data_IF_919051757092
#
_entry.id   IF_919051757092
#
_cell.length_a   1.000
_cell.length_b   1.000
_cell.length_c   1.000
_cell.angle_alpha   90.00
_cell.angle_beta   90.00
_cell.angle_gamma   90.00
#
_symmetry.space_group_name_H-M   'P 1'
#
loop_
_entity.id
_entity.type
_entity.pdbx_description
1 polymer ?
#
# COMPACT_ATOMS: atom_id res chain seq x y z
N UNK A 1 31.24 27.61 -31.15
CA UNK A 1 29.69 27.08 -31.45
C UNK A 1 29.25 27.63 -30.09
N UNK A 2 27.69 28.83 -29.97
CA UNK A 2 26.97 29.20 -29.12
C UNK A 2 26.74 28.23 -28.17
N UNK A 3 26.40 28.24 -27.23
CA UNK A 3 25.51 27.29 -26.29
C UNK A 3 23.97 27.12 -26.82
N UNK A 4 23.48 28.20 -26.90
CA UNK A 4 22.48 28.42 -27.95
C UNK A 4 22.11 27.41 -29.31
N UNK A 5 23.05 27.67 -29.78
CA UNK A 5 23.16 26.77 -31.37
C UNK A 5 23.68 25.27 -31.16
N UNK A 6 24.06 24.69 -29.92
CA UNK A 6 24.15 23.32 -29.34
C UNK A 6 22.66 23.28 -28.59
N UNK A 7 22.23 23.94 -27.88
CA UNK A 7 20.06 23.80 -27.54
C UNK A 7 19.48 23.96 -28.74
N UNK A 8 19.66 24.46 -29.50
CA UNK A 8 18.89 24.33 -30.75
C UNK A 8 19.39 23.51 -31.82
N UNK A 9 20.07 23.21 -31.82
CA UNK A 9 20.81 21.84 -32.47
C UNK A 9 19.97 20.97 -32.01
N UNK A 10 20.22 20.68 -30.36
CA UNK A 10 19.74 19.33 -29.64
C UNK A 10 18.00 19.41 -29.72
N UNK A 11 17.77 20.51 -29.28
CA UNK A 11 16.14 20.12 -30.18
C UNK A 11 15.50 19.82 -31.54
N UNK A 12 16.56 20.36 -32.40
CA UNK A 12 15.76 19.45 -33.53
C UNK A 12 16.55 18.47 -34.02
N UNK A 13 17.49 17.64 -33.34
CA UNK A 13 17.26 16.38 -33.03
C UNK A 13 16.53 15.73 -32.38
N UNK A 14 16.10 15.97 -31.44
CA UNK A 14 14.88 15.40 -30.87
C UNK A 14 13.77 15.61 -30.93
N UNK A 15 13.08 16.29 -31.93
CA UNK A 15 12.05 16.87 -32.93
C UNK A 15 12.09 16.19 -33.99
N UNK A 16 13.47 15.59 -34.54
CA UNK A 16 13.41 14.32 -35.80
C UNK A 16 13.24 12.67 -35.30
N UNK A 17 14.12 12.47 -34.17
CA UNK A 17 13.78 11.51 -33.33
C UNK A 17 12.41 10.83 -33.08
N UNK A 18 11.50 12.27 -32.60
CA UNK A 18 10.37 12.08 -32.10
C UNK A 18 9.14 11.86 -33.25
N UNK A 19 9.62 10.83 -34.25
CA UNK A 19 8.57 10.56 -35.39
C UNK A 19 7.01 11.20 -34.92
N UNK A 20 6.43 11.62 -35.41
CA UNK A 20 4.79 12.59 -35.25
C UNK A 20 3.87 11.72 -34.49
N UNK A 21 3.73 10.61 -33.09
CA UNK A 21 3.26 9.61 -32.79
C UNK A 21 1.43 10.38 -33.61
N UNK A 22 0.86 9.31 -33.85
CA UNK A 22 -0.75 9.50 -33.99
C UNK A 22 -1.54 9.42 -32.52
N UNK A 23 -1.60 10.47 -31.73
CA UNK A 23 -2.03 10.74 -30.64
C UNK A 23 -3.68 10.05 -30.29
N UNK A 24 -3.49 9.36 -30.68
CA UNK A 24 -5.47 8.70 -30.52
C UNK A 24 -6.08 9.15 -28.86
N UNK A 25 -7.16 9.46 -29.37
CA UNK A 25 -7.76 9.77 -27.78
C UNK A 25 -7.92 9.04 -26.68
N UNK A 26 -7.43 7.89 -27.27
CA UNK A 26 -8.05 6.57 -26.00
C UNK A 26 -6.39 6.44 -25.71
N UNK A 27 -5.23 6.23 -26.45
CA UNK A 27 -4.23 6.72 -25.85
C UNK A 27 -3.48 7.84 -25.14
N UNK A 28 -4.10 8.90 -25.13
CA UNK A 28 -4.24 9.86 -24.37
C UNK A 28 -5.16 9.53 -22.75
N UNK A 29 -6.43 8.96 -22.97
CA UNK A 29 -6.91 8.57 -21.90
C UNK A 29 -6.29 7.84 -20.99
N UNK A 30 -5.85 6.43 -21.78
CA UNK A 30 -4.83 5.32 -20.91
C UNK A 30 -4.05 6.01 -20.16
N UNK A 31 -3.30 6.75 -20.97
CA UNK A 31 -1.66 7.47 -20.28
C UNK A 31 -2.38 8.76 -19.50
N UNK A 32 -3.96 9.21 -19.09
CA UNK A 32 -3.88 10.11 -18.09
C UNK A 32 -4.59 8.93 -17.21
N UNK A 33 -5.45 8.11 -17.25
CA UNK A 33 -5.59 7.40 -16.52
C UNK A 33 -4.25 6.81 -15.68
N UNK A 34 -3.45 5.91 -16.28
CA UNK A 34 -2.69 5.77 -15.37
C UNK A 34 -0.97 7.03 -14.85
N UNK A 35 -1.65 8.11 -14.73
CA UNK A 35 -0.70 9.22 -14.13
C UNK A 35 -1.75 9.95 -12.99
N UNK A 36 -3.05 9.47 -13.09
CA UNK A 36 -3.79 9.58 -12.06
C UNK A 36 -3.79 8.19 -10.98
N UNK A 37 -3.76 7.36 -11.38
CA UNK A 37 -3.47 6.19 -10.70
C UNK A 37 -2.07 6.30 -9.29
N UNK A 38 -0.95 6.70 -9.83
CA UNK A 38 0.52 6.85 -9.45
C UNK A 38 0.16 8.22 -8.33
N UNK A 39 -1.15 8.69 -8.05
CA UNK A 39 -0.95 9.55 -7.35
C UNK A 39 -2.32 9.05 -6.13
N UNK A 40 -2.93 7.90 -6.58
CA UNK A 40 -3.90 7.15 -5.41
C UNK A 40 -2.82 6.13 -4.48
N UNK A 41 -2.04 5.68 -5.15
CA UNK A 41 -1.14 4.22 -4.95
C UNK A 41 0.24 4.94 -4.02
N UNK A 42 0.01 6.44 -3.57
CA UNK A 42 1.37 6.46 -2.33
C UNK A 42 0.20 7.09 -1.13
N UNK A 43 -0.15 6.36 -0.43
CA UNK A 43 -1.14 6.62 0.27
C UNK A 43 -1.65 5.01 1.06
N UNK A 44 -0.87 4.47 2.00
CA UNK A 44 -1.62 3.27 2.19
C UNK A 44 -0.78 2.73 3.50
N UNK A 45 -0.96 2.85 4.31
CA UNK A 45 -0.30 2.50 6.22
C UNK A 45 -0.77 3.38 7.06
N UNK A 46 -0.68 3.47 7.93
CA UNK A 46 -0.97 1.98 8.84
C UNK A 46 -0.94 2.47 11.14
N UNK A 47 -1.74 3.08 11.22
CA UNK A 47 -2.37 3.53 13.09
C UNK A 47 -3.48 3.87 13.84
N UNK A 48 -3.78 3.19 14.91
CA UNK A 48 -4.56 3.81 15.84
C UNK A 48 -4.58 3.10 17.42
N UNK A 49 -4.99 3.98 18.35
CA UNK A 49 -4.72 3.89 19.82
C UNK A 49 -5.59 4.81 20.48
N UNK A 50 -6.75 4.14 21.65
CA UNK A 50 -7.42 4.89 22.45
C UNK A 50 -7.83 4.01 23.31
N UNK A 51 -6.39 4.16 24.46
CA UNK A 51 -6.84 3.67 25.68
C UNK A 51 -6.96 4.48 26.68
N UNK A 52 -8.64 3.44 27.27
CA UNK A 52 -9.62 4.22 28.24
C UNK A 52 -10.69 3.07 28.79
N UNK A 53 -10.30 1.90 29.47
CA UNK A 53 -10.91 1.34 30.16
C UNK A 53 -10.13 0.61 31.73
N UNK A 54 -10.32 1.31 32.70
CA UNK A 54 -10.34 0.68 34.01
C UNK A 54 -11.39 0.35 34.90
N UNK A 55 -11.10 -1.06 35.17
CA UNK A 55 -11.56 -2.38 35.55
C UNK A 55 -11.24 -2.41 36.82
N UNK A 56 -11.71 -2.72 38.12
CA UNK A 56 -11.32 -3.29 39.27
C UNK A 56 -12.54 -4.29 40.11
N UNK A 57 -12.23 -5.41 39.78
CA UNK A 57 -12.69 -6.54 40.95
C UNK A 57 -12.17 -6.60 42.20
N UNK A 58 -12.95 -6.29 43.43
CA UNK A 58 -12.03 -6.80 44.91
C UNK A 58 -12.46 -8.18 45.07
N UNK A 59 -12.04 -9.08 46.02
CA UNK A 59 -12.14 -10.35 46.82
C UNK A 59 -11.43 -11.50 46.77
N UNK A 60 -10.37 -12.20 47.11
CA UNK A 60 -10.44 -12.17 48.16
C UNK A 60 -10.96 -13.91 48.44
N UNK A 61 -10.71 -14.76 48.68
CA UNK A 61 -10.49 -16.45 49.81
C UNK A 61 -11.49 -16.71 49.96
N UNK A 62 -12.06 -18.05 49.32
CA UNK A 62 -12.67 -19.45 50.27
C UNK A 62 -10.81 -20.47 49.82
N UNK A 63 -11.16 -21.84 50.40
CA UNK A 63 -10.70 -22.96 50.39
C UNK A 63 -11.34 -24.13 51.02
N UNK A 64 -11.06 -25.32 51.01
CA UNK A 64 -11.12 -26.21 51.55
C UNK A 64 -10.96 -27.91 50.75
N UNK A 65 -10.08 -28.79 51.67
CA UNK A 65 -10.20 -30.04 51.06
C UNK A 65 -10.95 -31.12 51.12
N UNK A 66 -11.55 -31.82 50.08
CA UNK A 66 -12.47 -32.33 49.73
C UNK A 66 -12.76 -33.61 49.11
N UNK A 67 -12.16 -34.77 49.59
CA UNK A 67 -11.53 -35.82 48.55
C UNK A 67 -12.78 -36.76 49.19
N UNK A 68 -13.76 -37.14 48.12
CA UNK A 68 -14.48 -38.59 47.90
C UNK A 68 -15.06 -39.38 46.85
N UNK A 69 -13.91 -40.28 46.81
CA UNK A 69 -13.60 -41.39 45.59
C UNK A 69 -15.23 -41.84 44.52
N UNK A 70 -14.75 -41.34 43.42
CA UNK A 70 -15.92 -42.02 42.15
C UNK A 70 -14.95 -42.25 41.13
N UNK A 71 -15.38 -43.35 40.92
CA UNK A 71 -14.95 -44.20 39.71
C UNK A 71 -14.52 -43.59 38.37
N UNK A 72 -14.27 -43.76 37.58
CA UNK A 72 -14.25 -42.58 36.67
C UNK A 72 -14.78 -43.63 35.73
N UNK A 73 -16.10 -43.57 34.77
CA UNK A 73 -16.21 -44.07 33.45
C UNK A 73 -15.39 -44.46 32.22
N UNK A 74 -15.37 -45.55 31.43
CA UNK A 74 -15.21 -46.28 30.69
C UNK A 74 -14.15 -45.07 29.52
N UNK A 75 -12.77 -45.32 29.16
CA UNK A 75 -12.09 -44.29 28.27
C UNK A 75 -13.15 -44.78 26.59
N UNK A 76 -13.42 -43.07 26.29
CA UNK A 76 -13.67 -43.71 24.68
C UNK A 76 -12.36 -43.68 24.20
N UNK A 77 -12.09 -43.93 23.34
CA UNK A 77 -10.95 -44.00 22.03
C UNK A 77 -10.76 -42.38 21.99
N UNK A 78 -8.95 -42.30 22.30
CA UNK A 78 -8.63 -41.21 22.23
C UNK A 78 -8.51 -41.35 20.58
N UNK A 79 -8.68 -40.36 19.50
CA UNK A 79 -8.53 -40.13 18.35
C UNK A 79 -7.04 -39.69 18.60
N UNK A 80 -6.05 -39.89 17.87
CA UNK A 80 -5.10 -39.19 18.20
C UNK A 80 -4.53 -37.78 17.62
N UNK A 81 -4.59 -36.82 17.79
CA UNK A 81 -4.23 -35.35 17.26
C UNK A 81 -3.09 -35.40 16.85
N UNK A 82 -3.45 -35.51 15.21
CA UNK A 82 -1.66 -36.23 14.80
C UNK A 82 -2.83 -36.25 13.11
N UNK A 83 -4.23 -36.41 13.06
CA UNK A 83 -4.73 -36.56 11.58
C UNK A 83 -5.06 -34.84 10.74
N UNK A 84 -5.58 -34.05 11.46
CA UNK A 84 -5.26 -32.58 11.14
C UNK A 84 -3.76 -32.55 10.81
N UNK A 85 -3.20 -31.35 10.28
CA UNK A 85 -2.59 -30.32 10.12
C UNK A 85 -2.77 -29.29 11.15
N UNK A 86 -1.42 -28.69 11.50
CA UNK A 86 -1.73 -26.82 12.33
C UNK A 86 -2.57 -26.27 10.97
N UNK A 87 -3.25 -25.50 11.09
CA UNK A 87 -3.83 -24.69 10.14
C UNK A 87 -2.43 -23.87 9.62
N UNK A 88 -2.13 -23.72 8.65
CA UNK A 88 -0.85 -22.54 8.16
C UNK A 88 -1.00 -21.43 9.17
N UNK A 89 0.25 -20.76 9.78
CA UNK A 89 0.63 -19.56 9.95
C UNK A 89 0.54 -17.90 9.51
N UNK A 90 0.31 -17.09 9.96
CA UNK A 90 0.49 -16.19 8.95
C UNK A 90 1.17 -15.57 7.81
N UNK A 91 1.22 -16.04 6.20
CA UNK A 91 2.03 -16.14 5.65
C UNK A 91 2.52 -14.59 4.63
N UNK A 92 3.31 -13.95 5.16
CA UNK A 92 4.16 -12.44 4.77
C UNK A 92 4.52 -12.49 3.10
N UNK A 93 3.81 -11.92 2.29
CA UNK A 93 3.77 -11.48 1.19
C UNK A 93 4.13 -10.40 0.56
N UNK A 94 5.02 -9.72 0.76
CA UNK A 94 5.64 -8.27 0.84
C UNK A 94 6.79 -8.46 0.18
N UNK A 95 7.18 -8.03 -1.25
CA UNK A 95 7.92 -8.21 -2.11
C UNK A 95 7.77 -8.76 -3.19
N UNK A 96 6.37 -9.12 -3.22
CA UNK A 96 5.57 -9.80 -4.62
C UNK A 96 5.73 -8.52 -5.77
N UNK A 97 5.61 -8.99 -7.00
CA UNK A 97 4.93 -8.44 -8.19
C UNK A 97 4.63 -8.53 -9.08
N UNK A 98 4.03 -8.27 -9.90
CA UNK A 98 3.15 -9.01 -10.85
C UNK A 98 3.46 -8.08 -12.34
N UNK A 99 3.60 -9.21 -13.60
CA UNK A 99 4.68 -9.28 -14.66
C UNK A 99 3.44 -9.62 -15.89
N UNK A 100 2.85 -8.48 -16.93
CA UNK A 100 1.90 -8.83 -17.25
C UNK A 100 0.23 -9.55 -16.93
N UNK A 101 0.30 -9.61 -15.75
CA UNK A 101 -0.81 -10.10 -15.20
C UNK A 101 -0.32 -11.50 -14.24
N UNK A 102 0.05 -11.89 -14.31
CA UNK A 102 1.21 -13.28 -13.65
C UNK A 102 1.77 -12.54 -11.89
N UNK A 103 0.89 -13.13 -10.65
CA UNK A 103 1.88 -12.62 -9.43
C UNK A 103 2.47 -13.70 -9.25
N UNK A 104 3.97 -12.96 -8.98
CA UNK A 104 5.09 -13.74 -8.54
C UNK A 104 5.28 -13.44 -6.77
N UNK A 105 4.13 -14.34 -6.34
CA UNK A 105 4.92 -14.41 -5.01
C UNK A 105 6.36 -14.40 -4.12
N UNK A 106 6.89 -13.72 -3.14
CA UNK A 106 8.19 -13.92 -2.59
C UNK A 106 8.74 -15.26 -2.37
N UNK A 107 7.63 -16.31 -1.33
CA UNK A 107 7.16 -17.55 -1.21
C UNK A 107 5.96 -18.40 -2.19
N UNK A 108 6.61 -19.27 -2.85
CA UNK A 108 5.38 -19.74 -3.50
C UNK A 108 6.00 -20.12 -5.58
N UNK A 109 5.12 -20.77 -6.19
CA UNK A 109 4.89 -20.96 -7.47
C UNK A 109 4.18 -19.22 -7.96
N UNK A 110 4.39 -19.06 -9.35
CA UNK A 110 3.91 -17.73 -9.74
C UNK A 110 2.76 -18.28 -10.47
N UNK A 111 1.67 -17.21 -10.46
CA UNK A 111 0.02 -17.61 -10.90
C UNK A 111 -0.69 -16.61 -11.64
N UNK A 112 -1.56 -16.68 -12.53
CA UNK A 112 -2.40 -15.97 -12.94
C UNK A 112 -3.69 -16.30 -12.20
N UNK A 113 -4.38 -15.06 -11.45
CA UNK A 113 -5.90 -14.91 -11.12
C UNK A 113 -6.73 -15.36 -12.67
N UNK A 114 -7.74 -15.95 -12.66
CA UNK A 114 -9.23 -16.69 -13.15
C UNK A 114 -9.98 -15.29 -13.02
N UNK A 115 -9.80 -14.04 -13.95
CA UNK A 115 -9.88 -13.03 -13.77
C UNK A 115 -10.40 -12.55 -15.55
N UNK A 116 -11.68 -12.06 -15.88
CA UNK A 116 -12.12 -11.22 -16.70
C UNK A 116 -11.49 -9.85 -16.55
N UNK A 117 -10.38 -9.00 -17.14
CA UNK A 117 -9.83 -7.54 -17.42
C UNK A 117 -8.91 -7.46 -16.86
N UNK A 118 -8.74 -6.18 -16.81
CA UNK A 118 -7.70 -5.20 -16.17
C UNK A 118 -7.08 -5.38 -14.80
N UNK A 119 -6.25 -6.23 -14.23
CA UNK A 119 -5.77 -6.30 -12.85
C UNK A 119 -5.54 -4.32 -12.55
N UNK A 120 -5.10 -4.11 -11.54
CA UNK A 120 -5.37 -2.55 -11.20
C UNK A 120 -4.53 -2.04 -10.31
N UNK A 121 -4.44 -3.01 -8.90
CA UNK A 121 -4.16 -2.77 -8.01
C UNK A 121 -4.34 -4.42 -7.25
N UNK A 122 -3.27 -5.07 -6.25
CA UNK A 122 -2.98 -6.32 -5.58
C UNK A 122 -2.64 -5.85 -4.36
N UNK A 123 -3.24 -6.65 -3.29
CA UNK A 123 -2.22 -7.05 -1.67
C UNK A 123 -2.94 -8.74 -1.51
N UNK A 124 -2.50 -8.86 -0.35
CA UNK A 124 -2.61 -10.01 0.02
C UNK A 124 -3.54 -10.25 1.39
N UNK A 125 -4.06 -10.88 2.56
CA UNK A 125 -4.17 -11.52 3.35
C UNK A 125 -3.53 -12.44 4.23
N UNK A 126 -2.79 -12.10 5.25
CA UNK A 126 -1.92 -13.42 6.07
C UNK A 126 -2.57 -14.89 6.25
N UNK A 127 -3.63 -14.99 5.52
CA UNK A 127 -3.98 -16.37 5.64
C UNK A 127 -4.05 -16.94 4.33
N UNK A 128 -3.39 -16.45 3.34
CA UNK A 128 -2.99 -16.85 1.87
C UNK A 128 -3.84 -16.73 0.99
N UNK A 129 -4.76 -15.62 0.83
CA UNK A 129 -5.71 -15.09 0.02
C UNK A 129 -5.15 -13.84 -0.63
N UNK A 130 -5.35 -13.67 -1.93
CA UNK A 130 -5.07 -12.33 -2.21
C UNK A 130 -6.33 -11.50 -2.69
N UNK A 131 -6.14 -10.06 -2.88
CA UNK A 131 -6.91 -9.42 -3.39
C UNK A 131 -7.10 -8.70 -4.22
N UNK A 132 -7.67 -8.29 -5.11
CA UNK A 132 -7.18 -7.94 -6.31
C UNK A 132 -8.37 -6.62 -6.90
N UNK A 133 -8.03 -5.35 -7.15
CA UNK A 133 -8.91 -4.01 -8.11
C UNK A 133 -8.63 -4.62 -9.38
N UNK A 134 -10.02 -4.80 -9.57
CA UNK A 134 -10.22 -5.33 -11.84
C UNK A 134 -10.97 -4.54 -12.14
N UNK A 135 -10.75 -4.28 -13.70
CA UNK A 135 -11.51 -3.78 -14.79
C UNK A 135 -11.95 -4.95 -15.82
N UNK A 136 -12.80 -5.00 -15.26
CA UNK A 136 -13.71 -6.00 -16.63
C UNK A 136 -14.42 -5.78 -17.78
N UNK A 137 -14.46 -6.59 -18.49
CA UNK A 137 -14.57 -6.13 -19.71
C UNK A 137 -16.01 -5.61 -19.33
N UNK A 138 -16.64 -4.56 -19.80
CA UNK A 138 -17.89 -3.89 -20.21
C UNK A 138 -18.40 -3.66 -19.04
N UNK A 139 -17.92 -3.89 -17.86
CA UNK A 139 -18.76 -3.70 -16.44
C UNK A 139 -18.26 -3.07 -15.55
N UNK A 140 -18.59 -2.75 -14.25
CA UNK A 140 -18.20 -1.73 -13.51
C UNK A 140 -16.86 -2.37 -13.14
N UNK A 141 -15.81 -1.57 -11.96
CA UNK A 141 -14.51 -2.14 -11.26
C UNK A 141 -15.12 -2.69 -10.24
N UNK A 142 -14.27 -4.01 -9.85
CA UNK A 142 -15.04 -5.27 -9.11
C UNK A 142 -13.48 -5.34 -8.33
N UNK A 143 -13.78 -5.33 -6.79
CA UNK A 143 -12.69 -6.51 -5.87
C UNK A 143 -13.10 -7.79 -6.33
N UNK A 144 -11.73 -8.30 -6.13
CA UNK A 144 -12.04 -10.10 -6.38
C UNK A 144 -11.20 -10.36 -5.09
N UNK A 145 -11.44 -11.59 -4.63
CA UNK A 145 -10.84 -12.12 -3.82
C UNK A 145 -10.34 -13.49 -4.54
N UNK A 146 -8.72 -14.28 -4.74
CA UNK A 146 -8.45 -15.49 -5.17
C UNK A 146 -8.00 -16.23 -4.11
N UNK A 147 -7.48 -17.43 -4.26
CA UNK A 147 -6.46 -17.95 -3.60
C UNK A 147 -4.96 -18.28 -4.45
N UNK A 148 -3.87 -18.42 -3.63
CA UNK A 148 -2.46 -19.09 -4.03
C UNK A 148 -2.46 -19.70 -4.93
N UNK A 149 -3.19 -20.04 -6.22
CA UNK A 149 -3.93 -20.85 -7.38
C UNK A 149 -4.21 -20.00 -8.26
N UNK A 150 -4.66 -18.74 -8.18
CA UNK A 150 -5.57 -17.57 -9.05
C UNK A 150 -7.51 -18.14 -8.70
N UNK A 151 -7.54 -18.99 -7.98
CA UNK A 151 -9.43 -19.59 -8.11
C UNK A 151 -9.87 -18.26 -8.00
N UNK A 152 -10.58 -17.91 -8.25
CA UNK A 152 -11.59 -16.71 -7.33
C UNK A 152 -12.73 -17.33 -6.38
N UNK A 153 -12.16 -17.15 -5.16
CA UNK A 153 -13.36 -17.80 -4.00
C UNK A 153 -14.62 -16.56 -4.13
N UNK A 154 -14.34 -15.22 -4.48
CA UNK A 154 -15.51 -14.31 -4.16
C UNK A 154 -15.00 -12.39 -5.14
N UNK A 155 -15.98 -12.47 -5.31
CA UNK A 155 -16.17 -11.11 -5.93
C UNK A 155 -17.10 -10.11 -5.34
N UNK A 156 -16.66 -8.97 -5.50
CA UNK A 156 -17.48 -7.43 -4.45
C UNK A 156 -17.62 -6.35 -5.24
N UNK A 157 -18.75 -5.91 -4.81
CA UNK A 157 -19.30 -4.26 -6.16
C UNK A 157 -18.18 -3.30 -5.20
N UNK A 158 -17.44 -2.71 -5.91
CA UNK A 158 -16.56 -1.72 -5.27
C UNK A 158 -16.36 -0.21 -6.79
N UNK A 159 -16.58 1.19 -6.31
CA UNK A 159 -15.87 2.14 -7.02
C UNK A 159 -14.35 1.98 -7.07
N UNK A 160 -14.40 2.35 -8.72
CA UNK A 160 -13.05 2.59 -8.83
C UNK A 160 -12.05 3.35 -7.99
N UNK A 161 -10.79 3.11 -7.75
CA UNK A 161 -9.99 3.48 -6.80
C UNK A 161 -8.89 2.28 -6.04
N UNK A 162 -8.00 2.63 -5.28
CA UNK A 162 -7.05 1.48 -4.81
C UNK A 162 -7.60 0.72 -3.75
N UNK A 163 -7.06 -0.44 -3.53
CA UNK A 163 -6.91 -1.22 -2.39
C UNK A 163 -6.58 -0.68 -0.99
N UNK A 164 -6.79 -0.92 -0.07
CA UNK A 164 -6.16 -0.07 1.32
C UNK A 164 -5.81 -1.43 2.26
N UNK A 165 -4.70 -1.44 3.34
CA UNK A 165 -4.01 -2.95 3.61
C UNK A 165 -3.26 -2.41 4.57
N UNK A 166 -3.30 -3.27 5.61
CA UNK A 166 -2.13 -2.51 6.70
C UNK A 166 -0.78 -3.73 6.43
N UNK A 167 0.14 -3.22 6.84
CA UNK A 167 2.07 -3.68 5.94
C UNK A 167 1.86 -5.62 6.72
N UNK A 168 0.81 -6.09 7.72
CA UNK A 168 1.02 -7.24 7.98
C UNK A 168 -0.04 -8.02 7.33
N UNK A 169 -0.98 -7.60 6.24
CA UNK A 169 -2.11 -8.67 5.43
C UNK A 169 -3.29 -8.66 6.53
N UNK A 170 -3.51 -8.10 7.31
CA UNK A 170 -4.38 -8.49 8.58
C UNK A 170 -5.68 -8.19 8.23
N UNK A 171 -6.08 -7.26 7.04
CA UNK A 171 -7.15 -6.56 6.30
C UNK A 171 -6.86 -5.89 5.03
N UNK A 172 -7.26 -5.79 4.34
CA UNK A 172 -7.77 -5.35 3.04
C UNK A 172 -9.42 -4.03 2.96
N UNK A 173 -9.27 -3.09 2.78
CA UNK A 173 -10.28 -2.38 2.52
C UNK A 173 -10.66 -2.06 0.94
N UNK A 174 -11.93 -1.47 0.86
CA UNK A 174 -12.39 -0.64 -0.61
C UNK A 174 -13.74 -0.29 -0.14
N UNK A 175 -13.68 0.72 -1.11
CA UNK A 175 -15.04 1.38 -0.88
C UNK A 175 -15.96 1.01 -2.09
N UNK A 176 -17.32 0.87 -1.67
CA UNK A 176 -18.66 0.15 -2.38
C UNK A 176 -18.80 1.31 -2.51
N UNK A 177 -19.99 0.84 -3.68
CA UNK A 177 -21.02 2.11 -4.48
C UNK A 177 -21.91 2.70 -3.97
N UNK A 178 -21.82 2.54 -2.65
CA UNK A 178 -23.04 3.25 -1.51
C UNK A 178 -22.49 4.41 -0.82
N UNK A 179 -20.88 4.46 -0.86
CA UNK A 179 -20.29 5.61 -0.65
C UNK A 179 -19.37 4.85 0.80
N UNK A 180 -19.87 3.76 1.77
CA UNK A 180 -18.97 3.16 2.94
C UNK A 180 -18.20 1.92 2.28
N UNK A 181 -16.98 2.29 3.20
CA UNK A 181 -15.62 1.79 3.18
C UNK A 181 -16.33 -0.03 3.26
N UNK A 182 -15.49 -0.69 3.01
CA UNK A 182 -15.73 -2.29 3.85
C UNK A 182 -14.47 -2.84 4.05
N UNK A 183 -14.46 -4.32 4.99
CA UNK A 183 -13.26 -4.46 5.57
C UNK A 183 -13.58 -6.11 5.18
N UNK A 184 -12.30 -6.71 4.43
CA UNK A 184 -12.02 -7.73 4.74
C UNK A 184 -10.92 -8.41 5.40
N UNK A 185 -11.11 -8.96 6.84
CA UNK A 185 -9.94 -9.25 7.47
C UNK A 185 -9.53 -10.96 7.11
N UNK A 186 -8.52 -10.99 7.64
CA UNK A 186 -7.91 -12.71 7.60
C UNK A 186 -8.60 -13.30 8.35
N UNK A 187 -9.18 -14.79 7.95
CA UNK A 187 -9.74 -15.72 8.42
C UNK A 187 -11.57 -15.34 7.70
N UNK A 188 -11.56 -14.32 7.68
CA UNK A 188 -12.86 -13.96 7.30
C UNK A 188 -13.68 -14.57 5.42
N UNK A 189 -14.57 -15.35 5.86
CA UNK A 189 -15.12 -15.85 4.15
C UNK A 189 -15.78 -14.68 3.66
N UNK A 190 -15.96 -13.66 4.33
CA UNK A 190 -17.14 -12.21 3.86
C UNK A 190 -16.62 -11.22 4.67
N UNK A 191 -16.52 -10.03 3.60
CA UNK A 191 -16.23 -8.76 4.04
C UNK A 191 -17.56 -7.98 4.75
N UNK A 192 -17.14 -7.01 5.94
CA UNK A 192 -18.15 -6.33 6.56
C UNK A 192 -18.17 -4.94 6.26
N UNK A 193 -19.29 -4.39 6.54
CA UNK A 193 -19.51 -2.64 6.14
C UNK A 193 -19.14 -1.84 7.05
N UNK A 194 -18.46 -0.72 6.80
CA UNK A 194 -18.43 0.19 7.63
C UNK A 194 -19.81 1.18 7.99
N UNK A 195 -20.14 1.48 9.11
CA UNK A 195 -21.59 2.33 9.42
C UNK A 195 -21.47 3.75 8.78
N UNK A 196 -19.77 4.17 8.30
CA UNK A 196 -20.31 5.08 8.14
C UNK A 196 -20.29 5.55 5.96
N UNK A 197 -21.57 6.19 5.52
CA UNK A 197 -21.42 6.94 4.14
C UNK A 197 -20.71 8.15 4.21
N UNK A 198 -19.29 8.02 3.86
CA UNK A 198 -18.08 8.99 3.56
C UNK A 198 -18.27 10.17 2.28
N UNK A 199 -19.33 9.49 1.22
CA UNK A 199 -19.54 10.36 0.21
C UNK A 199 -20.44 12.10 0.12
N UNK A 200 -20.95 11.66 1.63
CA UNK A 200 -21.71 12.70 1.53
C UNK A 200 -22.99 13.24 0.57
N UNK A 201 -22.59 12.97 -0.86
CA UNK A 201 -23.75 13.01 -2.38
C UNK A 201 -22.75 13.48 -3.03
N UNK A 202 -21.21 13.76 -2.72
CA UNK A 202 -20.22 14.51 -3.72
C UNK A 202 -18.60 14.11 -3.58
N UNK A 203 -18.54 14.11 -4.63
CA UNK A 203 -17.03 13.89 -5.35
C UNK A 203 -16.53 11.65 -4.66
N UNK A 204 -15.50 11.35 -4.93
CA UNK A 204 -14.81 10.40 -4.52
C UNK A 204 -14.37 10.40 -3.12
N UNK A 205 -14.96 9.58 -2.07
CA UNK A 205 -13.59 9.10 -1.17
C UNK A 205 -12.28 8.29 -1.06
N UNK A 206 -11.37 8.64 -1.42
CA UNK A 206 -10.20 7.84 -1.27
C UNK A 206 -10.10 7.32 -0.43
N UNK A 207 -10.16 6.21 0.30
CA UNK A 207 -9.27 4.77 1.15
C UNK A 207 -8.03 5.27 0.88
N UNK A 208 -7.54 5.86 1.55
CA UNK A 208 -5.64 5.36 2.61
C UNK A 208 -5.62 3.85 2.33
N UNK A 209 -6.30 3.57 3.62
CA UNK A 209 -5.30 2.43 4.49
C UNK A 209 -6.69 2.17 5.45
N UNK A 210 -6.11 0.85 6.34
CA UNK A 210 -6.46 0.18 7.06
C UNK A 210 -5.48 0.12 8.41
N UNK A 211 -5.82 0.44 9.61
CA UNK A 211 -5.11 0.73 10.54
C UNK A 211 -4.92 -1.19 11.35
N UNK A 212 -3.16 -1.27 11.86
CA UNK A 212 -2.68 -2.45 12.37
C UNK A 212 -3.99 -2.85 13.97
N UNK A 213 -4.21 -3.72 13.48
CA UNK A 213 -5.11 -4.68 14.53
C UNK A 213 -6.84 -4.90 14.44
N UNK A 214 -6.41 -3.78 12.93
CA UNK A 214 -7.81 -3.90 12.47
C UNK A 214 -8.55 -5.82 12.50
N UNK A 215 -9.90 -5.25 12.50
CA UNK A 215 -11.02 -7.31 12.78
C UNK A 215 -12.25 -6.98 12.52
N UNK A 216 -12.63 -8.55 12.44
CA UNK A 216 -14.37 -8.07 12.13
C UNK A 216 -15.16 -7.08 12.85
N UNK A 217 -14.94 -6.94 14.37
CA UNK A 217 -15.65 -5.67 15.46
C UNK A 217 -14.87 -4.58 15.91
N UNK A 218 -13.64 -4.22 15.38
CA UNK A 218 -13.07 -3.18 16.10
C UNK A 218 -11.92 -3.01 14.46
N UNK A 219 -12.38 -1.70 13.91
CA UNK A 219 -11.51 -1.28 12.79
C UNK A 219 -11.24 0.02 12.34
N UNK A 220 -9.99 0.62 12.32
CA UNK A 220 -10.31 2.17 11.76
C UNK A 220 -9.54 2.18 10.20
N UNK A 221 -10.21 3.23 9.44
CA UNK A 221 -9.43 3.37 7.99
C UNK A 221 -8.84 4.73 8.15
N UNK A 222 -7.98 4.99 7.01
CA UNK A 222 -7.80 6.22 6.97
C UNK A 222 -8.66 6.79 5.59
N UNK A 223 -9.18 7.74 5.40
CA UNK A 223 -9.58 8.39 4.48
C UNK A 223 -9.66 9.80 3.97
N UNK A 224 -9.17 9.89 2.52
CA UNK A 224 -9.10 11.51 1.92
C UNK A 224 -10.98 12.02 1.77
N UNK A 225 -11.56 12.21 2.42
CA UNK A 225 -12.46 13.15 2.07
C UNK A 225 -12.34 14.88 1.03
N UNK A 226 -12.98 14.81 -0.12
CA UNK A 226 -12.98 16.20 -0.60
C UNK A 226 -14.61 16.67 -0.48
N UNK A 227 -14.39 16.60 0.87
CA UNK A 227 -15.33 17.80 1.23
C UNK A 227 -15.41 18.73 0.37
N UNK A 228 -16.46 20.09 0.60
CA UNK A 228 -17.05 20.83 -0.24
C UNK A 228 -16.37 22.11 0.95
N UNK A 229 -15.15 22.00 0.91
CA UNK A 229 -14.08 22.98 1.93
C UNK A 229 -13.06 23.90 0.57
N UNK A 230 -13.20 25.17 0.81
CA UNK A 230 -12.32 26.32 -0.15
C UNK A 230 -11.14 25.79 -0.55
N UNK A 231 -10.03 25.51 0.74
CA UNK A 231 -9.11 24.92 0.86
C UNK A 231 -8.34 23.82 -0.13
N UNK A 232 -8.68 22.81 0.00
CA UNK A 232 -8.47 21.66 -0.72
C UNK A 232 -9.46 20.12 -0.08
N UNK A 233 -8.89 18.91 -0.11
CA UNK A 233 -9.57 17.28 0.84
C UNK A 233 -9.20 17.43 2.21
N UNK A 234 -9.24 16.57 3.40
CA UNK A 234 -9.40 16.65 4.41
C UNK A 234 -9.03 15.07 4.70
N UNK A 235 -8.20 14.62 5.51
CA UNK A 235 -7.65 13.44 5.54
C UNK A 235 -8.38 12.88 7.46
N UNK A 236 -9.25 11.78 6.98
CA UNK A 236 -9.83 11.40 8.20
C UNK A 236 -9.90 9.97 9.34
N UNK A 237 -9.19 9.69 10.02
CA UNK A 237 -9.62 8.35 10.48
C UNK A 237 -10.99 8.15 10.35
N UNK A 238 -11.60 7.18 10.79
CA UNK A 238 -12.89 6.82 10.06
C UNK A 238 -12.87 5.06 10.57
N UNK A 239 -13.65 5.27 11.98
CA UNK A 239 -13.79 3.74 12.46
C UNK A 239 -15.13 2.70 11.73
N UNK A 240 -15.36 1.70 12.24
CA UNK A 240 -16.41 0.26 12.12
C UNK A 240 -17.41 1.16 12.27
N UNK A 241 -17.58 1.42 13.45
CA UNK A 241 -18.72 2.10 14.13
C UNK A 241 -19.20 3.29 13.48
N UNK A 242 -18.43 4.31 12.59
CA UNK A 242 -19.28 4.73 12.05
C UNK A 242 -18.74 6.73 12.57
N UNK A 243 -17.94 6.27 13.56
CA UNK A 243 -17.20 7.89 13.94
C UNK A 243 -16.23 8.13 13.57
N UNK A 244 -15.86 9.69 12.59
CA UNK A 244 -14.80 9.87 11.97
C UNK A 244 -13.72 10.97 12.56
N UNK A 245 -12.99 10.97 12.85
CA UNK A 245 -12.00 11.89 13.23
C UNK A 245 -10.53 12.66 12.39
N UNK A 246 -11.20 14.23 12.20
CA UNK A 246 -10.80 14.91 11.26
C UNK A 246 -8.98 14.92 11.88
N UNK A 247 -7.87 14.55 10.75
CA UNK A 247 -6.61 14.70 11.34
C UNK A 247 -5.94 16.14 11.05
N UNK A 248 -6.60 16.92 11.29
CA UNK A 248 -5.89 18.65 10.64
C UNK A 248 -4.78 18.54 11.77
N UNK A 249 -4.45 18.04 12.85
CA UNK A 249 -3.58 18.13 13.86
C UNK A 249 -2.64 17.51 13.55
N UNK A 250 -2.68 16.81 12.99
CA UNK A 250 -1.17 16.14 12.19
C UNK A 250 -0.20 17.09 11.22
N UNK A 251 -0.97 18.60 10.83
CA UNK A 251 -0.12 19.54 10.09
C UNK A 251 -0.09 18.63 8.58
N UNK A 252 -0.40 17.88 8.08
CA UNK A 252 -0.08 16.86 6.82
C UNK A 252 -1.02 17.35 5.57
N UNK A 253 -0.41 17.73 4.82
CA UNK A 253 -1.50 18.28 3.33
C UNK A 253 -1.43 16.97 2.38
N UNK A 254 -1.82 15.64 2.76
CA UNK A 254 -1.99 14.39 2.80
C UNK A 254 -0.92 13.48 3.40
N UNK A 255 -1.39 12.19 3.93
CA UNK A 255 -0.86 11.24 4.52
C UNK A 255 -0.42 10.26 3.22
N UNK A 256 0.57 9.84 3.29
CA UNK A 256 1.31 8.75 2.57
C UNK A 256 1.46 7.66 3.45
N UNK A 257 1.82 7.05 4.19
CA UNK A 257 1.96 6.31 5.26
C UNK A 257 2.31 6.35 6.69
N UNK A 258 1.76 5.16 7.87
CA UNK A 258 2.03 5.42 8.90
C UNK A 258 2.83 3.75 9.42
N UNK A 259 3.42 3.91 10.04
CA UNK A 259 4.66 2.94 11.17
C UNK A 259 3.85 1.56 11.63
N UNK A 260 3.96 0.17 11.00
CA UNK A 260 3.28 -0.96 11.30
C UNK A 260 2.72 -1.06 12.87
N UNK A 261 3.04 -0.19 13.60
CA UNK A 261 3.18 -0.31 15.08
C UNK A 261 2.12 0.33 15.45
N UNK A 262 1.32 1.65 14.32
CA UNK A 262 0.64 2.56 14.77
C UNK A 262 1.52 4.19 15.10
N UNK A 263 2.43 4.22 15.34
CA UNK A 263 3.28 5.25 16.13
C UNK A 263 3.23 6.44 15.23
N UNK A 264 3.84 6.31 14.02
CA UNK A 264 4.68 7.30 13.14
C UNK A 264 3.83 7.63 12.21
N UNK A 265 3.08 8.53 11.54
CA UNK A 265 2.98 8.81 10.36
C UNK A 265 3.47 9.79 9.58
N UNK A 266 3.94 9.09 7.83
CA UNK A 266 4.60 10.26 7.18
C UNK A 266 3.52 10.77 6.08
N UNK A 267 3.94 12.11 5.34
CA UNK A 267 2.87 12.74 4.62
C UNK A 267 3.09 14.15 3.92
N UNK A 268 3.05 14.33 3.52
CA UNK A 268 3.58 16.06 2.53
C UNK A 268 2.81 16.96 3.96
N UNK A 269 4.10 18.00 4.08
CA UNK A 269 3.64 19.03 4.88
C UNK A 269 3.73 20.73 4.32
N UNK A 270 4.69 20.10 2.58
CA UNK A 270 4.48 21.98 2.52
C UNK A 270 4.14 21.09 0.73
N UNK A 271 3.55 22.01 -0.02
CA UNK A 271 3.21 22.12 -1.47
C UNK A 271 3.19 23.85 -1.98
N UNK A 272 4.60 23.81 -3.13
CA UNK A 272 4.49 25.18 -4.02
C UNK A 272 4.71 24.74 -5.13
N UNK A 273 3.61 24.53 -6.00
CA UNK A 273 4.06 24.51 -7.14
C UNK A 273 4.89 25.34 -8.05
N UNK A 274 4.61 26.65 -7.70
CA UNK A 274 5.31 27.65 -8.26
C UNK A 274 6.77 27.70 -8.30
N UNK A 275 7.62 27.49 -7.15
CA UNK A 275 9.00 26.73 -6.87
C UNK A 275 9.20 25.72 -6.86
N UNK A 276 8.71 24.58 -7.38
CA UNK A 276 8.55 23.37 -6.92
C UNK A 276 9.09 23.16 -5.73
N UNK A 277 8.67 23.26 -4.73
CA UNK A 277 9.31 22.91 -3.36
C UNK A 277 8.14 22.12 -2.75
N UNK A 278 8.62 20.72 -2.19
CA UNK A 278 7.80 19.85 -1.61
C UNK A 278 8.43 19.54 -0.76
N UNK A 279 8.05 19.32 0.53
CA UNK A 279 8.43 18.91 1.76
C UNK A 279 7.45 17.98 2.56
N UNK A 280 7.99 16.54 3.03
CA UNK A 280 7.22 15.75 3.44
C UNK A 280 8.11 15.67 5.10
N UNK A 281 7.47 15.42 6.08
CA UNK A 281 7.92 14.65 7.14
C UNK A 281 7.57 13.60 7.97
N UNK A 282 7.72 12.96 8.92
CA UNK A 282 7.48 11.96 9.87
C UNK A 282 7.41 12.50 11.40
N UNK A 283 5.50 12.02 11.86
CA UNK A 283 5.11 13.03 12.79
C UNK A 283 4.74 11.85 13.82
N UNK A 284 4.72 12.33 14.92
CA UNK A 284 3.97 11.21 15.67
C UNK A 284 2.18 11.21 15.56
N UNK A 285 1.77 10.06 14.97
CA UNK A 285 0.19 10.01 14.37
C UNK A 285 -0.69 10.48 15.96
N UNK A 286 -0.45 9.97 16.71
CA UNK A 286 -1.08 10.05 18.13
C UNK A 286 -1.19 11.84 18.89
N UNK A 287 -0.66 12.69 18.42
CA UNK A 287 -0.10 13.78 18.88
C UNK A 287 0.28 15.00 17.73
N UNK A 288 0.60 14.72 16.29
CA UNK A 288 0.82 15.48 15.45
C UNK A 288 2.52 16.02 15.87
N UNK A 289 3.30 15.95 16.67
CA UNK A 289 4.30 16.50 17.04
C UNK A 289 5.98 15.78 16.25
N UNK A 290 5.72 16.59 15.18
CA UNK A 290 7.37 16.50 14.37
C UNK A 290 7.94 15.80 14.57
N UNK A 291 8.89 15.03 14.10
CA UNK A 291 10.40 14.16 14.46
C UNK A 291 10.92 14.41 13.93
N UNK A 292 10.73 14.58 12.26
CA UNK A 292 11.97 15.25 11.26
C UNK A 292 10.93 15.47 10.20
N UNK A 293 11.84 16.83 9.27
CA UNK A 293 11.14 17.02 7.88
C UNK A 293 12.31 17.18 7.05
N UNK A 294 11.97 16.72 5.13
CA UNK A 294 12.89 17.29 4.55
C UNK A 294 12.49 17.51 3.27
N UNK A 295 13.01 18.33 2.38
CA UNK A 295 12.30 18.44 0.99
C UNK A 295 13.32 18.35 -0.51
N UNK A 296 14.21 17.32 0.05
CA UNK A 296 15.05 16.67 -0.52
C UNK A 296 14.42 15.40 -1.27
N UNK A 297 13.93 14.31 -0.22
CA UNK A 297 12.74 13.13 -0.85
C UNK A 297 11.61 13.06 -0.13
N UNK A 298 10.68 12.65 -0.98
CA UNK A 298 9.12 12.39 -0.29
C UNK A 298 8.61 11.13 -0.35
N UNK A 299 6.99 10.98 -0.17
CA UNK A 299 6.28 9.61 -0.39
C UNK A 299 7.07 8.58 0.23
N UNK A 300 7.52 8.66 1.40
CA UNK A 300 8.33 7.94 2.31
C UNK A 300 7.38 6.73 2.97
N UNK A 301 7.65 5.35 2.81
CA UNK A 301 6.71 4.05 2.90
C UNK A 301 7.96 3.51 4.32
N UNK A 302 6.98 3.13 5.06
CA UNK A 302 7.96 2.94 6.53
C UNK A 302 8.41 1.22 6.25
N UNK A 303 9.59 0.55 6.40
CA UNK A 303 9.97 -0.62 6.70
C UNK A 303 9.36 -1.73 7.33
N UNK A 304 9.00 -2.73 7.21
CA UNK A 304 8.31 -3.90 8.09
C UNK A 304 8.05 -4.27 9.67
N UNK A 305 9.27 -3.64 10.02
CA UNK A 305 9.72 -3.43 11.60
C UNK A 305 9.42 -1.89 11.79
N UNK A 306 9.49 -0.42 11.07
CA UNK A 306 9.29 0.59 11.27
C UNK A 306 10.09 1.61 11.61
N UNK A 307 11.68 0.87 11.72
CA UNK A 307 12.77 1.52 11.83
C UNK A 307 13.39 2.37 11.11
N UNK A 308 13.05 2.62 9.37
CA UNK A 308 13.13 3.12 8.09
C UNK A 308 12.02 3.51 7.47
N UNK A 309 11.95 4.50 6.60
CA UNK A 309 11.59 4.82 5.45
C UNK A 309 12.31 4.40 3.98
N UNK A 310 11.69 4.25 3.29
CA UNK A 310 11.50 4.37 1.70
C UNK A 310 10.92 5.58 0.99
N UNK A 311 11.94 6.14 0.05
CA UNK A 311 11.28 7.45 -0.47
C UNK A 311 11.68 7.47 -1.85
N UNK A 312 11.06 8.75 -2.67
CA UNK A 312 11.50 9.08 -4.16
C UNK A 312 11.76 10.51 -4.18
N UNK A 313 12.09 10.99 -5.45
CA UNK A 313 11.85 12.74 -5.47
C UNK A 313 10.49 13.21 -4.83
N UNK A 314 10.82 14.02 -3.83
CA UNK A 314 9.89 15.05 -3.23
C UNK A 314 9.05 15.67 -3.79
N UNK A 315 8.99 15.53 -5.93
CA UNK A 315 8.05 16.00 -7.01
C UNK A 315 7.90 14.89 -7.87
N UNK A 316 6.62 15.11 -7.86
CA UNK A 316 6.04 13.85 -8.55
C UNK A 316 5.07 13.73 -9.77
N UNK A 317 6.28 14.65 -10.68
CA UNK A 317 5.26 14.97 -12.22
C UNK A 317 6.25 14.21 -13.44
N UNK A 318 7.22 13.15 -12.72
CA UNK A 318 7.86 12.90 -14.19
C UNK A 318 7.24 11.50 -14.46
N UNK A 319 8.04 11.29 -15.84
CA UNK A 319 7.84 9.94 -16.53
C UNK A 319 8.41 8.77 -15.45
N UNK A 320 8.98 8.72 -14.25
CA UNK A 320 9.64 8.11 -12.93
C UNK A 320 10.62 8.86 -12.12
N UNK A 321 10.91 8.13 -11.40
CA UNK A 321 11.95 8.65 -10.10
C UNK A 321 13.13 8.92 -10.58
N UNK A 322 13.51 9.83 -10.00
CA UNK A 322 15.59 9.77 -10.55
C UNK A 322 16.26 9.13 -9.39
N UNK A 323 15.71 8.58 -7.75
CA UNK A 323 16.24 7.38 -7.17
C UNK A 323 15.47 7.13 -6.01
N UNK A 324 16.18 6.17 -5.37
CA UNK A 324 15.21 5.93 -4.36
C UNK A 324 16.49 6.53 -2.80
N UNK A 325 15.71 6.33 -1.87
CA UNK A 325 16.17 7.07 -0.33
C UNK A 325 16.04 6.45 0.52
N UNK A 326 17.02 5.58 1.76
CA UNK A 326 15.93 5.18 2.47
C UNK A 326 16.95 5.96 3.71
N UNK A 327 15.70 6.30 4.48
CA UNK A 327 16.12 7.43 5.99
C UNK A 327 15.88 6.27 7.37
N UNK A 328 16.38 7.02 8.18
CA UNK A 328 15.96 6.11 9.95
C UNK A 328 14.32 7.23 10.28
N UNK A 329 13.61 6.57 10.37
CA UNK A 329 12.48 6.49 10.84
C UNK A 329 12.54 7.66 12.09
N UNK A 330 13.38 7.38 12.64
CA UNK A 330 13.45 8.41 13.85
C UNK A 330 13.79 9.69 14.07
N UNK A 331 14.74 10.05 13.13
CA UNK A 331 15.55 11.32 13.05
C UNK A 331 15.73 11.44 11.83
N UNK A 332 15.46 10.89 10.73
CA UNK A 332 15.83 10.91 8.87
C UNK A 332 17.02 11.54 8.16
N UNK A 333 17.99 10.95 9.19
CA UNK A 333 19.47 10.64 8.44
C UNK A 333 18.93 9.13 7.55
N UNK A 334 19.88 9.55 6.27
CA UNK A 334 19.97 9.19 5.62
C UNK A 334 20.72 7.28 5.62
N UNK A 335 20.05 6.57 4.95
CA UNK A 335 20.82 5.17 5.38
C UNK A 335 21.56 4.60 4.36
N UNK A 336 20.99 4.60 3.05
CA UNK A 336 21.60 4.64 1.87
C UNK A 336 20.34 5.03 0.63
N UNK A 337 21.08 4.92 -0.45
CA UNK A 337 20.45 5.66 -1.80
C UNK A 337 21.13 5.27 -2.72
N UNK A 338 19.94 5.14 -3.95
CA UNK A 338 19.96 4.38 -4.90
C UNK A 338 19.86 5.37 -6.46
N UNK A 339 21.23 6.04 -6.78
CA UNK A 339 21.10 6.67 -7.88
C UNK A 339 20.86 6.07 -8.84
N UNK A 340 20.54 5.35 -9.49
CA UNK A 340 20.04 4.12 -10.17
C UNK A 340 19.42 4.97 -12.02
N UNK A 341 18.98 4.00 -12.85
CA UNK A 341 18.06 4.49 -13.84
C UNK A 341 17.05 4.96 -13.20
N UNK A 342 16.18 5.21 -14.30
CA UNK A 342 15.04 5.87 -13.96
C UNK A 342 14.18 4.31 -13.32
N UNK A 343 13.60 4.63 -11.63
CA UNK A 343 12.37 4.19 -11.47
C UNK A 343 11.43 4.42 -11.57
N UNK A 344 10.09 3.10 -11.32
CA UNK A 344 8.70 3.38 -11.79
C UNK A 344 7.59 2.89 -10.92
N UNK A 345 8.36 2.36 -9.98
CA UNK A 345 7.75 1.65 -8.92
C UNK A 345 8.74 0.88 -7.95
N UNK A 346 8.66 1.20 -6.77
CA UNK A 346 9.36 0.91 -5.18
C UNK A 346 8.47 0.28 -4.13
N UNK A 347 8.80 -0.94 -3.37
CA UNK A 347 8.13 -1.45 -2.57
C UNK A 347 9.26 -2.15 -1.55
N UNK A 348 8.83 -2.29 -0.13
CA UNK A 348 9.75 -3.45 0.88
C UNK A 348 9.12 -4.04 0.51
N UNK A 349 10.27 -5.14 0.62
CA UNK A 349 10.12 -6.84 0.48
C UNK A 349 10.78 -7.67 1.80
N UNK A 350 11.62 -7.04 2.32
CA UNK A 350 11.52 -7.89 4.13
C UNK A 350 12.06 -5.98 4.90
N UNK A 351 12.35 -5.74 6.02
CA UNK A 351 12.88 -4.79 7.03
C UNK A 351 14.81 -4.86 6.40
N UNK A 352 14.60 -5.68 5.66
CA UNK A 352 16.63 -5.56 5.57
C UNK A 352 16.64 -5.70 3.74
N UNK A 353 15.83 -5.49 3.28
CA UNK A 353 15.84 -5.50 1.46
C UNK A 353 14.04 -4.89 1.10
N UNK A 354 14.70 -3.86 0.08
CA UNK A 354 13.25 -3.28 -0.80
C UNK A 354 13.72 -3.95 -2.38
N UNK A 355 12.48 -3.72 -3.22
CA UNK A 355 12.43 -3.81 -4.69
C UNK A 355 12.57 -2.38 -5.31
N UNK A 356 12.73 -2.22 -6.60
CA UNK A 356 12.78 -1.17 -7.05
C UNK A 356 12.36 -1.54 -9.11
N UNK A 357 11.13 -1.53 -9.44
CA UNK A 357 10.96 -1.52 -11.12
C UNK A 357 11.87 -0.35 -11.82
N UNK A 358 12.91 -0.50 -12.41
CA UNK A 358 13.41 0.43 -13.20
C UNK A 358 14.12 0.20 -14.91
N UNK A 359 14.09 0.90 -15.66
CA UNK A 359 14.28 0.96 -16.93
C UNK A 359 15.79 1.43 -17.13
N UNK A 360 16.44 0.66 -17.64
CA UNK A 360 18.08 0.96 -18.20
C UNK A 360 17.87 2.21 -19.43
N UNK A 361 19.82 2.24 -19.64
CA UNK A 361 19.26 3.33 -20.81
C UNK A 361 19.31 3.03 -21.81
N UNK A 362 19.35 1.80 -22.11
CA UNK A 362 19.27 0.57 -23.38
C UNK A 362 17.98 0.43 -23.55
N UNK A 363 16.74 0.86 -23.02
CA UNK A 363 15.64 -0.02 -23.14
C UNK A 363 14.97 -0.96 -22.14
N UNK A 364 15.81 -1.57 -22.04
CA UNK A 364 15.84 -2.99 -21.03
C UNK A 364 15.01 -2.63 -19.49
N UNK A 365 14.31 -3.08 -18.88
CA UNK A 365 13.47 -3.14 -17.69
C UNK A 365 14.44 -4.44 -17.15
N UNK A 366 14.00 -3.89 -16.15
CA UNK A 366 14.74 -4.63 -14.94
C UNK A 366 13.51 -4.42 -13.26
N UNK A 367 13.60 -5.62 -12.55
CA UNK A 367 13.10 -6.12 -11.11
C UNK A 367 14.73 -5.66 -10.55
N UNK A 368 14.86 -4.97 -9.66
CA UNK A 368 16.10 -5.21 -8.61
C UNK A 368 15.87 -5.46 -7.65
N UNK A 369 16.17 -6.10 -6.50
CA UNK A 369 16.46 -5.77 -5.15
C UNK A 369 17.41 -5.27 -4.66
N UNK A 370 17.61 -4.44 -3.61
CA UNK A 370 18.62 -4.00 -2.69
C UNK A 370 18.49 -3.57 -1.41
N UNK A 371 19.53 -3.94 -0.62
CA UNK A 371 20.09 -3.86 0.53
C UNK A 371 19.90 -2.18 1.05
N UNK A 372 18.96 -1.96 1.93
CA UNK A 372 18.85 -0.56 2.65
C UNK A 372 20.21 0.45 3.04
N UNK A 373 21.62 -0.55 3.31
CA UNK A 373 22.72 0.38 4.08
C UNK A 373 23.68 0.35 3.02
N UNK A 374 24.00 -0.87 2.40
CA UNK A 374 24.90 -0.68 1.10
C UNK A 374 24.92 -2.42 0.33
N UNK A 375 24.76 -2.14 -0.79
CA UNK A 375 24.84 -3.27 -1.45
C UNK A 375 25.07 -3.20 -3.52
N UNK A 376 25.78 -3.97 -3.99
CA UNK A 376 25.39 -4.49 -6.00
C UNK A 376 24.06 -4.79 -5.83
N UNK A 377 23.21 -4.27 -6.43
CA UNK A 377 21.94 -4.54 -6.40
C UNK A 377 21.41 -5.79 -7.11
N UNK A 378 20.35 -6.57 -6.93
CA UNK A 378 20.45 -8.36 -6.95
C UNK A 378 19.40 -8.27 -8.35
N UNK A 379 19.36 -8.47 -9.74
CA UNK A 379 18.81 -8.44 -10.31
C UNK A 379 17.98 -9.81 -10.59
N UNK A 380 16.36 -9.37 -9.85
CA UNK A 380 15.58 -10.29 -9.46
C UNK A 380 14.93 -10.88 -11.11
N UNK A 381 14.57 -9.86 -11.99
CA UNK A 381 13.78 -9.89 -13.52
C UNK A 381 14.51 -9.08 -14.35
N UNK A 382 14.79 -9.53 -15.36
CA UNK A 382 15.13 -8.57 -16.55
C UNK A 382 14.18 -9.43 -18.07
N UNK A 383 13.49 -8.13 -18.55
CA UNK A 383 13.09 -7.83 -19.99
C UNK A 383 13.53 -6.81 -20.65
N UNK A 384 13.38 -7.88 -22.19
CA UNK A 384 13.39 -6.97 -22.65
C UNK A 384 12.43 -5.47 -22.86
N UNK A 385 13.23 -4.65 -23.75
CA UNK A 385 12.38 -3.20 -23.82
C UNK A 385 12.71 -2.53 -24.66
N UNK A 386 11.90 -1.55 -24.70
CA UNK A 386 11.85 -0.42 -25.87
C UNK A 386 12.05 1.18 -25.16
N UNK A 387 13.03 1.78 -25.29
CA UNK A 387 13.34 3.21 -24.12
C UNK A 387 12.31 4.44 -24.37
N UNK A 388 11.92 4.49 -23.32
CA UNK A 388 10.75 5.39 -23.49
C UNK A 388 9.04 4.79 -22.96
N UNK A 389 9.35 3.23 -23.06
CA UNK A 389 8.15 2.36 -22.97
C UNK A 389 8.07 1.58 -21.54
N UNK A 390 8.09 1.85 -20.90
CA UNK A 390 8.75 1.64 -19.32
C UNK A 390 7.81 0.38 -18.82
N UNK A 391 8.24 -0.72 -18.03
CA UNK A 391 8.29 -1.68 -17.56
C UNK A 391 6.36 -2.09 -17.04
N UNK A 392 5.88 -3.11 -17.17
CA UNK A 392 5.09 -3.71 -16.84
C UNK A 392 5.22 -4.10 -15.72
N UNK A 393 6.06 -4.72 -15.05
CA UNK A 393 6.64 -5.17 -13.76
C UNK A 393 5.80 -3.89 -12.00
N UNK A 394 4.77 -4.05 -12.05
CA UNK A 394 4.14 -3.77 -10.81
C UNK A 394 4.69 -4.01 -9.30
N UNK A 395 4.80 -3.40 -8.25
CA UNK A 395 5.01 -3.82 -7.32
C UNK A 395 3.44 -4.06 -6.29
N UNK A 396 4.17 -5.03 -5.30
CA UNK A 396 3.58 -5.15 -4.25
C UNK A 396 3.62 -4.49 -2.83
N UNK A 397 2.39 -3.73 -2.39
CA UNK A 397 2.82 -3.17 -1.03
C UNK A 397 1.29 -2.84 -0.92
#
# INVERSE_FOLDING_TARGET
MNEQQAFEEALRIQAAGAGTPTLTLDGVRGRATRIRRRRAAAGAAGAAALVAAAVVPLALLTGGDGSTDTLPPVSTPTVSDTANPPAPGPVDQRGFWVLDGEIHPPEGEPFTPDVDGEVASVTWLEDGRWVLGVYPQGRAFEVVVTDATGEVLATHEATDGALASDDAGGAVAWMHPEGRPRLLASGQGKPGDFSADLTGGRAPTELREVLPGCSAEDCVVLAESYDSSPDGSTDLAVSLSGERLPLDRLGLLSITDVSPDGALVSGMVTADELSMNYCYAIVVFATGEERWRTCDAGSFRFSPDGTMVLGVDAYLDGFGHSFTEVRSADDGTVVGRFDGPTVFDEAWDSAGSYLVSVQANTGENLLLRLDPEAGEPEVVERLEGTRGDPSPILLGG
#
